data_IF_517698083738
#
_entry.id   IF_517698083738
#
_cell.length_a   1.000
_cell.length_b   1.000
_cell.length_c   1.000
_cell.angle_alpha   90.00
_cell.angle_beta   90.00
_cell.angle_gamma   90.00
#
_symmetry.space_group_name_H-M   'P 1'
#
loop_
_entity.id
_entity.type
_entity.pdbx_description
1 polymer ?
#
# COMPACT_ATOMS: atom_id res chain seq x y z
N UNK A 1 -12.77 11.29 14.11
CA UNK A 1 -12.08 10.51 14.81
C UNK A 1 -10.72 9.68 15.10
N UNK A 2 -10.14 9.74 16.31
CA UNK A 2 -8.71 9.22 16.64
C UNK A 2 -8.53 8.04 16.04
N UNK A 3 -8.14 7.34 15.58
CA UNK A 3 -7.88 5.97 15.41
C UNK A 3 -6.14 5.79 16.06
N UNK A 4 -5.81 6.47 17.43
CA UNK A 4 -4.80 5.95 18.09
C UNK A 4 -4.62 4.61 18.47
N UNK A 5 -4.46 3.64 17.93
CA UNK A 5 -4.05 2.13 18.12
C UNK A 5 -2.07 2.36 18.47
N UNK A 6 -1.63 3.81 19.07
CA UNK A 6 -0.48 3.46 19.69
C UNK A 6 -0.22 2.33 20.12
N UNK A 7 0.08 1.36 20.55
CA UNK A 7 0.56 0.12 21.48
C UNK A 7 2.25 0.48 21.77
N UNK A 8 2.23 -0.44 22.30
CA UNK A 8 4.15 -0.24 23.14
C UNK A 8 4.60 -0.58 21.96
N UNK A 9 6.05 0.36 21.67
CA UNK A 9 6.90 0.22 20.98
C UNK A 9 8.12 -0.58 22.03
N UNK A 10 8.49 -1.80 20.54
CA UNK A 10 9.17 -2.52 21.00
C UNK A 10 10.64 -1.92 19.68
N UNK A 11 11.84 -1.70 20.53
CA UNK A 11 13.06 -1.76 19.63
C UNK A 11 13.77 -2.98 19.14
N UNK A 12 13.62 -3.12 17.90
CA UNK A 12 14.01 -4.06 17.29
C UNK A 12 15.76 -3.68 16.04
N UNK A 13 16.56 -4.92 16.10
CA UNK A 13 17.34 -4.25 16.30
C UNK A 13 17.81 -5.11 14.12
N UNK A 14 17.81 -4.20 13.20
CA UNK A 14 17.46 -4.94 12.04
C UNK A 14 19.03 -4.75 10.92
N UNK A 15 19.41 -5.45 10.18
CA UNK A 15 20.91 -5.12 9.08
C UNK A 15 20.13 -4.60 7.90
N UNK A 16 20.72 -3.68 7.24
CA UNK A 16 20.03 -2.81 5.85
C UNK A 16 21.56 -2.45 5.25
N UNK A 17 21.20 -2.74 4.41
CA UNK A 17 22.40 -1.91 2.95
C UNK A 17 22.89 -0.79 3.64
N UNK A 18 24.16 0.07 3.46
CA UNK A 18 24.47 0.79 3.93
C UNK A 18 23.77 2.15 2.89
N UNK A 19 24.18 1.65 2.13
CA UNK A 19 23.58 2.95 0.70
C UNK A 19 21.54 3.39 1.09
N UNK A 20 21.09 2.18 1.23
CA UNK A 20 19.95 2.58 1.56
C UNK A 20 19.43 3.26 2.91
N UNK A 21 20.33 2.80 4.35
CA UNK A 21 20.58 3.82 4.92
C UNK A 21 20.13 4.99 4.91
N UNK A 22 21.08 5.48 3.76
CA UNK A 22 21.97 7.13 3.44
C UNK A 22 20.91 7.82 2.88
N UNK A 23 20.21 6.67 1.91
CA UNK A 23 18.69 7.47 1.36
C UNK A 23 17.95 7.47 2.27
N UNK A 24 17.22 6.58 2.96
CA UNK A 24 16.30 6.62 3.99
C UNK A 24 16.55 8.52 4.70
N UNK A 25 18.34 8.42 5.75
CA UNK A 25 17.96 9.46 6.16
C UNK A 25 18.40 10.79 5.07
N UNK A 26 18.63 10.71 4.23
CA UNK A 26 18.62 11.99 3.22
C UNK A 26 17.05 12.50 3.01
N UNK A 27 16.15 11.38 2.96
CA UNK A 27 14.09 11.63 2.22
C UNK A 27 13.73 11.92 4.02
N UNK A 28 14.82 11.09 4.95
CA UNK A 28 13.37 11.49 6.54
C UNK A 28 13.99 12.23 7.60
N UNK A 29 15.25 12.76 7.33
CA UNK A 29 16.35 13.30 8.51
C UNK A 29 16.23 12.47 9.71
N UNK A 30 16.89 12.90 10.58
CA UNK A 30 17.31 12.02 11.51
C UNK A 30 16.04 11.55 12.82
N UNK A 31 14.99 11.97 12.67
CA UNK A 31 13.94 11.77 13.83
C UNK A 31 12.70 11.13 12.51
N UNK A 32 12.85 11.20 11.14
CA UNK A 32 11.81 10.64 10.15
C UNK A 32 12.12 9.30 9.89
N UNK A 33 13.29 8.66 10.40
CA UNK A 33 13.39 7.10 9.68
C UNK A 33 12.32 6.64 10.24
N UNK A 34 12.18 6.06 11.78
CA UNK A 34 11.13 5.58 12.37
C UNK A 34 10.06 5.47 11.82
N UNK A 35 9.71 6.53 11.56
CA UNK A 35 7.79 6.80 11.58
C UNK A 35 8.07 6.12 9.90
N UNK A 36 8.72 6.59 8.90
CA UNK A 36 8.88 6.31 7.73
C UNK A 36 8.67 4.82 7.62
N UNK A 37 9.88 3.98 8.35
CA UNK A 37 9.78 3.05 8.45
C UNK A 37 8.26 2.20 8.78
N UNK A 38 8.22 2.61 10.11
CA UNK A 38 6.92 1.58 10.70
C UNK A 38 5.40 2.14 9.24
N UNK A 39 5.56 3.30 8.44
CA UNK A 39 4.35 3.86 7.73
C UNK A 39 4.65 2.31 6.75
N UNK A 40 5.94 2.08 6.32
CA UNK A 40 5.91 1.41 4.99
C UNK A 40 5.50 -0.20 4.98
N UNK A 41 6.54 -0.76 6.53
CA UNK A 41 5.87 -1.71 7.20
C UNK A 41 4.34 -1.94 7.43
N UNK A 42 3.64 -1.05 7.89
CA UNK A 42 2.13 -1.00 7.87
C UNK A 42 1.73 -1.53 6.65
N UNK A 43 2.15 -0.46 5.34
CA UNK A 43 1.74 -0.52 4.21
C UNK A 43 1.77 -1.84 3.59
N UNK A 44 3.41 -2.31 3.73
CA UNK A 44 3.85 -3.79 3.02
C UNK A 44 3.05 -5.25 3.79
N UNK A 45 2.17 -5.14 5.09
CA UNK A 45 1.77 -5.66 5.48
C UNK A 45 0.03 -5.85 5.49
N UNK A 46 -0.39 -4.86 5.18
CA UNK A 46 -1.74 -4.32 4.75
C UNK A 46 -2.24 -5.21 3.03
N UNK A 47 -0.82 -4.81 1.99
CA UNK A 47 -0.91 -4.98 0.68
C UNK A 47 -0.82 -7.19 0.68
N UNK A 48 0.21 -7.43 1.78
CA UNK A 48 0.10 -9.04 1.60
C UNK A 48 -1.15 -9.65 1.94
N UNK A 49 -1.72 -9.33 3.16
CA UNK A 49 -2.84 -9.49 3.61
C UNK A 49 -4.24 -9.32 2.45
N UNK A 50 -3.86 -8.29 1.81
CA UNK A 50 -5.08 -8.01 0.41
C UNK A 50 -4.51 -9.24 -0.68
N UNK A 51 -3.31 -8.94 -0.74
CA UNK A 51 -3.30 -10.08 -1.89
C UNK A 51 -3.45 -11.31 -1.09
N UNK A 52 -3.10 -12.07 -0.01
CA UNK A 52 -4.06 -13.26 0.14
C UNK A 52 -5.63 -13.65 0.01
N UNK A 53 -6.22 -12.39 0.51
CA UNK A 53 -7.85 -12.13 -0.10
C UNK A 53 -8.37 -12.74 -1.48
N UNK A 54 -7.45 -11.74 -1.95
CA UNK A 54 -7.67 -11.84 -3.88
C UNK A 54 -6.92 -13.12 -4.10
N UNK A 55 -5.88 -14.15 -3.45
CA UNK A 55 -5.72 -15.21 -4.00
C UNK A 55 -6.86 -16.56 -3.65
N UNK A 56 -6.91 -15.91 -1.85
CA UNK A 56 -8.54 -16.97 -1.77
C UNK A 56 -9.49 -16.67 -2.63
N UNK A 57 -9.56 -15.93 -3.35
CA UNK A 57 -10.96 -15.71 -3.99
C UNK A 57 -11.06 -15.99 -5.45
N UNK A 58 -9.44 -16.15 -5.93
CA UNK A 58 -9.11 -16.25 -7.07
C UNK A 58 -9.16 -18.38 -7.12
N UNK A 59 -8.71 -18.69 -6.35
CA UNK A 59 -8.63 -20.13 -6.06
C UNK A 59 -10.26 -20.65 -5.95
N UNK A 60 -10.85 -19.52 -5.33
CA UNK A 60 -12.64 -20.49 -5.49
C UNK A 60 -13.16 -20.17 -6.25
N UNK A 61 -12.91 -19.08 -7.27
CA UNK A 61 -13.99 -18.69 -8.52
C UNK A 61 -13.29 -18.02 -9.99
N UNK A 62 -12.03 -18.70 -9.95
CA UNK A 62 -11.12 -18.15 -10.84
C UNK A 62 -11.05 -16.86 -10.96
N UNK A 63 -9.52 -16.58 -11.69
CA UNK A 63 -8.92 -15.33 -11.67
C UNK A 63 -10.21 -14.17 -12.74
N UNK A 64 -10.07 -13.05 -12.64
CA UNK A 64 -11.29 -12.01 -12.71
C UNK A 64 -10.51 -11.59 -14.77
N UNK A 65 -11.42 -11.60 -15.56
CA UNK A 65 -10.60 -10.73 -16.57
C UNK A 65 -10.80 -9.20 -16.66
N UNK A 66 -9.91 -8.59 -17.66
CA UNK A 66 -9.74 -7.70 -17.73
C UNK A 66 -11.16 -6.90 -18.07
N UNK A 67 -12.01 -7.72 -18.62
CA UNK A 67 -13.39 -7.26 -19.32
C UNK A 67 -13.97 -7.53 -18.47
N UNK A 68 -14.60 -7.99 -17.07
CA UNK A 68 -14.94 -8.51 -16.24
C UNK A 68 -14.82 -7.52 -15.52
N UNK A 69 -13.82 -6.97 -14.82
CA UNK A 69 -13.45 -6.20 -13.73
C UNK A 69 -13.84 -4.57 -14.43
N UNK A 70 -13.67 -4.56 -15.77
CA UNK A 70 -13.61 -2.60 -16.84
C UNK A 70 -15.38 -3.19 -16.58
N UNK A 71 -16.57 -3.99 -16.53
CA UNK A 71 -17.51 -3.75 -16.62
C UNK A 71 -18.51 -3.65 -15.09
N UNK A 72 -17.87 -4.13 -14.43
CA UNK A 72 -17.77 -3.75 -12.85
C UNK A 72 -17.26 -2.20 -12.65
N UNK A 73 -16.43 -1.90 -13.04
CA UNK A 73 -16.10 -0.56 -12.58
C UNK A 73 -17.14 0.33 -13.29
N UNK A 74 -17.65 -0.07 -14.25
CA UNK A 74 -18.71 1.33 -15.09
C UNK A 74 -19.90 0.91 -14.14
N UNK A 75 -20.61 0.03 -13.73
CA UNK A 75 -21.43 -0.72 -12.73
C UNK A 75 -21.48 0.60 -11.35
N UNK A 76 -20.05 0.42 -11.21
CA UNK A 76 -20.12 0.64 -9.43
C UNK A 76 -20.30 2.25 -9.36
N UNK A 77 -19.00 2.40 -10.11
CA UNK A 77 -18.70 4.13 -10.31
C UNK A 77 -18.83 4.63 -11.42
N UNK A 78 -19.61 4.29 -12.46
CA UNK A 78 -20.34 4.97 -13.75
C UNK A 78 -19.61 5.51 -13.97
N UNK A 79 -19.45 5.97 -15.79
CA UNK A 79 -18.87 6.71 -16.40
C UNK A 79 -17.75 7.92 -16.67
N UNK A 80 -18.09 8.42 -15.55
CA UNK A 80 -18.04 9.78 -14.97
C UNK A 80 -16.48 10.24 -14.22
N UNK A 81 -15.80 8.68 -14.22
CA UNK A 81 -14.28 8.74 -13.25
C UNK A 81 -13.47 8.55 -14.55
N UNK A 82 -13.43 8.34 -15.79
CA UNK A 82 -12.64 8.51 -16.98
C UNK A 82 -11.15 9.69 -16.85
N UNK A 83 -12.44 10.48 -16.35
CA UNK A 83 -11.31 11.72 -16.81
C UNK A 83 -10.79 12.26 -15.60
N UNK A 84 -10.37 11.30 -14.56
CA UNK A 84 -9.67 11.51 -13.81
C UNK A 84 -8.03 10.95 -13.48
N UNK A 85 -7.88 10.45 -14.89
CA UNK A 85 -6.68 9.42 -15.17
C UNK A 85 -5.65 10.48 -16.02
N UNK A 86 -6.34 11.66 -16.56
CA UNK A 86 -5.52 11.99 -17.54
C UNK A 86 -5.16 13.16 -16.50
N UNK A 87 -5.01 13.73 -15.71
CA UNK A 87 -4.87 15.16 -14.99
C UNK A 87 -3.71 15.02 -14.15
N UNK A 88 -2.91 13.79 -14.25
CA UNK A 88 -1.79 13.78 -13.12
C UNK A 88 -0.66 13.91 -13.63
N UNK A 89 -0.79 14.01 -15.06
CA UNK A 89 0.15 13.71 -15.92
C UNK A 89 0.62 15.23 -16.79
N UNK A 90 1.18 16.54 -15.69
CA UNK A 90 1.48 17.57 -16.30
C UNK A 90 2.90 18.35 -15.68
#
# INVERSE_FOLDING_TARGET
MKQTRAGTTENISVSMPTELVSELRSRTGRRGLSSYITEAVRHQLAMDGLAEIVAAHEAEHGALTEQEVEAARRELFGEANADGVERGAA
#
